data_IF_741703986551
#
_entry.id   IF_741703986551
#
_cell.length_a   1.000
_cell.length_b   1.000
_cell.length_c   1.000
_cell.angle_alpha   90.00
_cell.angle_beta   90.00
_cell.angle_gamma   90.00
#
_symmetry.space_group_name_H-M   'P 1'
#
loop_
_entity.id
_entity.type
_entity.pdbx_description
1 polymer ?
#
# COMPACT_ATOMS: atom_id res chain seq x y z
N UNK A 1 -7.95 -37.76 -5.22
CA UNK A 1 -8.83 -37.69 -3.79
C UNK A 1 -8.14 -36.63 -3.28
N UNK A 2 -9.85 -35.62 -3.38
CA UNK A 2 -9.39 -34.18 -2.54
C UNK A 2 -9.28 -34.83 -0.60
N UNK A 3 -8.39 -34.44 -0.39
CA UNK A 3 -8.33 -34.51 1.25
C UNK A 3 -9.77 -34.11 2.16
N UNK A 4 -10.41 -35.18 2.65
CA UNK A 4 -11.79 -35.05 3.21
C UNK A 4 -11.99 -34.27 4.13
N UNK A 5 -11.03 -34.52 5.26
CA UNK A 5 -10.29 -34.07 6.88
C UNK A 5 -10.07 -32.32 6.55
N UNK A 6 -9.68 -32.13 5.43
CA UNK A 6 -9.39 -30.65 5.16
C UNK A 6 -10.62 -29.95 4.78
N UNK A 7 -11.60 -30.35 4.72
CA UNK A 7 -12.34 -29.59 3.82
C UNK A 7 -13.81 -29.95 4.92
N UNK A 8 -13.66 -30.56 5.93
CA UNK A 8 -14.36 -30.75 6.58
C UNK A 8 -13.67 -29.78 7.93
N UNK A 9 -12.79 -29.48 8.31
CA UNK A 9 -12.07 -28.72 9.06
C UNK A 9 -12.49 -27.14 8.51
N UNK A 10 -12.69 -26.97 7.15
CA UNK A 10 -12.56 -25.71 7.20
C UNK A 10 -14.23 -25.20 7.19
N UNK A 11 -15.11 -26.09 6.45
CA UNK A 11 -16.52 -26.03 6.48
C UNK A 11 -16.82 -25.55 8.10
N UNK A 12 -16.13 -25.72 9.12
CA UNK A 12 -16.30 -25.36 10.19
C UNK A 12 -16.48 -24.09 10.80
N UNK A 13 -15.47 -23.28 9.83
CA UNK A 13 -15.49 -21.72 10.21
C UNK A 13 -16.06 -21.15 9.18
N UNK A 14 -15.59 -22.08 7.85
CA UNK A 14 -16.22 -20.91 6.71
C UNK A 14 -17.52 -21.31 5.58
N UNK A 15 -17.91 -20.87 5.09
CA UNK A 15 -19.37 -20.89 4.49
C UNK A 15 -18.62 -21.18 3.21
N UNK A 16 -18.60 -21.34 1.78
CA UNK A 16 -17.66 -21.39 0.61
C UNK A 16 -19.26 -21.70 -0.34
N UNK A 17 -18.68 -20.55 -1.75
CA UNK A 17 -19.65 -20.82 -2.60
C UNK A 17 -19.93 -22.83 -3.20
N UNK A 18 -20.97 -23.02 -4.09
CA UNK A 18 -20.61 -24.50 -4.70
C UNK A 18 -19.57 -24.95 -5.33
N UNK A 19 -18.35 -24.35 -5.61
CA UNK A 19 -17.58 -25.07 -6.59
C UNK A 19 -16.30 -24.57 -5.46
N UNK A 20 -16.54 -24.29 -4.09
CA UNK A 20 -15.58 -24.38 -3.60
C UNK A 20 -14.58 -23.70 -3.52
N UNK A 21 -14.50 -22.65 -4.48
CA UNK A 21 -13.47 -21.66 -4.80
C UNK A 21 -13.47 -20.26 -3.81
N UNK A 22 -14.35 -20.02 -3.43
CA UNK A 22 -14.47 -18.64 -2.93
C UNK A 22 -15.17 -18.95 -1.55
N UNK A 23 -14.45 -18.19 -0.56
CA UNK A 23 -15.18 -17.68 1.18
C UNK A 23 -15.97 -16.93 1.18
N UNK A 24 -17.39 -17.18 0.99
CA UNK A 24 -18.41 -16.44 1.22
C UNK A 24 -18.55 -15.76 2.66
N UNK A 25 -18.27 -16.29 3.59
CA UNK A 25 -18.23 -15.98 5.17
C UNK A 25 -17.48 -16.55 6.41
N UNK A 26 -17.90 -16.07 7.38
CA UNK A 26 -17.08 -16.95 8.36
C UNK A 26 -18.03 -16.80 9.48
N UNK A 27 -18.10 -18.05 10.01
CA UNK A 27 -18.73 -18.53 11.18
C UNK A 27 -18.56 -18.25 12.17
N UNK A 28 -19.08 -18.02 13.20
CA UNK A 28 -19.16 -17.48 14.45
C UNK A 28 -17.84 -18.13 15.58
N UNK A 29 -17.82 -19.53 15.20
CA UNK A 29 -16.59 -20.19 15.71
C UNK A 29 -15.09 -19.91 15.71
N UNK A 30 -15.26 -19.36 14.56
CA UNK A 30 -13.56 -18.58 13.69
C UNK A 30 -13.29 -17.51 14.91
N UNK A 31 -14.26 -16.73 15.00
CA UNK A 31 -13.83 -15.10 16.09
C UNK A 31 -12.91 -15.59 16.89
N UNK A 32 -12.60 -16.46 17.90
CA UNK A 32 -11.64 -17.01 18.47
C UNK A 32 -10.20 -17.28 18.12
N UNK A 33 -10.31 -17.13 16.85
CA UNK A 33 -8.72 -17.55 16.00
C UNK A 33 -8.08 -16.00 15.74
N UNK A 34 -6.53 -16.00 15.86
CA UNK A 34 -6.02 -15.06 15.86
C UNK A 34 -4.97 -15.12 13.96
N UNK A 35 -5.02 -16.16 13.93
CA UNK A 35 -4.54 -16.65 13.01
C UNK A 35 -4.97 -17.25 11.93
N UNK A 36 -5.25 -16.67 10.66
CA UNK A 36 -5.93 -17.22 9.41
C UNK A 36 -4.89 -18.26 8.52
N UNK A 37 -5.00 -19.43 8.77
CA UNK A 37 -4.02 -20.16 7.99
C UNK A 37 -4.81 -21.04 6.09
N UNK A 38 -4.91 -20.28 5.74
CA UNK A 38 -5.72 -20.64 4.36
C UNK A 38 -3.88 -21.40 3.18
N UNK A 39 -3.41 -21.42 3.62
CA UNK A 39 -1.99 -21.85 2.94
C UNK A 39 -1.89 -23.26 1.90
N UNK A 40 -2.92 -24.25 2.81
CA UNK A 40 -3.05 -25.71 1.80
C UNK A 40 -4.55 -25.70 1.19
N UNK A 41 -5.00 -24.67 0.75
CA UNK A 41 -6.33 -24.60 -0.05
C UNK A 41 -6.31 -24.34 -1.15
N UNK A 42 -5.51 -24.57 -2.31
CA UNK A 42 -5.00 -24.42 -3.31
C UNK A 42 -5.97 -23.82 -4.23
N UNK A 43 -7.13 -24.56 -3.69
CA UNK A 43 -8.70 -24.12 -4.68
C UNK A 43 -9.20 -23.23 -4.57
N UNK A 44 -8.61 -22.34 -3.48
CA UNK A 44 -9.44 -20.81 -3.14
C UNK A 44 -8.74 -19.96 -4.00
N UNK A 45 -9.38 -19.13 -4.44
CA UNK A 45 -9.24 -18.02 -5.15
C UNK A 45 -9.43 -16.57 -4.77
N UNK A 46 -10.66 -16.91 -4.03
CA UNK A 46 -11.86 -15.32 -4.33
C UNK A 46 -11.67 -15.24 -2.84
N UNK A 47 -11.07 -14.10 -1.96
CA UNK A 47 -11.55 -13.75 -0.59
C UNK A 47 -12.50 -12.65 -0.79
N UNK A 48 -14.02 -12.77 -0.21
CA UNK A 48 -14.95 -11.94 -0.56
C UNK A 48 -15.06 -10.54 0.03
N UNK A 49 -15.88 -9.37 0.05
CA UNK A 49 -16.09 -8.09 0.40
C UNK A 49 -16.03 -8.54 1.98
N UNK A 50 -15.72 -8.31 2.91
CA UNK A 50 -15.35 -7.82 4.68
C UNK A 50 -15.73 -9.56 5.05
N UNK A 51 -15.33 -10.63 4.41
CA UNK A 51 -15.21 -11.69 4.80
C UNK A 51 -14.50 -11.57 6.40
N UNK A 52 -13.90 -10.87 6.06
CA UNK A 52 -12.51 -11.00 7.74
C UNK A 52 -12.52 -9.36 8.32
N UNK A 53 -13.12 -9.05 8.08
CA UNK A 53 -12.87 -7.54 8.41
C UNK A 53 -13.62 -7.20 9.85
N UNK A 54 -12.89 -6.59 10.76
CA UNK A 54 -13.49 -6.44 12.15
C UNK A 54 -14.10 -7.28 13.01
N UNK A 55 -13.78 -6.73 14.16
CA UNK A 55 -13.94 -7.78 15.25
C UNK A 55 -13.03 -9.54 15.32
N UNK A 56 -12.67 -9.68 14.27
CA UNK A 56 -11.60 -10.98 14.03
C UNK A 56 -10.08 -11.10 14.48
N UNK A 57 -9.51 -10.04 15.09
CA UNK A 57 -8.27 -9.41 15.71
C UNK A 57 -7.45 -10.21 15.29
N UNK A 58 -6.95 -10.69 13.68
CA UNK A 58 -5.87 -11.37 12.59
C UNK A 58 -4.73 -10.61 13.52
N UNK A 59 -3.96 -11.58 13.37
CA UNK A 59 -2.52 -10.92 14.00
C UNK A 59 -1.63 -11.54 12.46
N UNK A 60 -1.92 -12.95 12.02
CA UNK A 60 -1.26 -13.67 10.91
C UNK A 60 -1.96 -14.30 9.93
N UNK A 61 -1.91 -13.79 8.58
CA UNK A 61 -2.67 -14.51 7.54
C UNK A 61 -1.23 -15.38 6.60
N UNK A 62 -2.21 -16.26 6.47
CA UNK A 62 -1.42 -17.17 5.11
C UNK A 62 -2.16 -17.34 4.27
N UNK A 63 -1.72 -17.14 3.05
CA UNK A 63 -3.14 -17.24 2.16
C UNK A 63 -2.31 -18.04 0.91
N UNK A 64 -3.46 -18.87 -0.08
CA UNK A 64 -2.83 -20.10 -1.30
C UNK A 64 -2.44 -19.01 -1.81
N UNK A 65 -1.25 -19.91 -2.56
CA UNK A 65 -0.64 -19.15 -4.06
C UNK A 65 -1.21 -18.76 -5.54
N UNK A 66 -2.50 -19.39 -5.23
CA UNK A 66 -3.76 -19.81 -5.95
C UNK A 66 -4.72 -18.53 -5.51
N UNK A 67 -4.33 -17.41 -4.93
CA UNK A 67 -5.57 -16.33 -4.50
C UNK A 67 -5.22 -15.58 -5.90
N UNK A 68 -6.44 -15.14 -6.39
CA UNK A 68 -6.53 -14.43 -7.52
C UNK A 68 -7.30 -12.98 -7.33
N UNK A 69 -8.27 -13.29 -6.17
CA UNK A 69 -8.99 -11.76 -6.01
C UNK A 69 -9.20 -11.68 -3.97
N UNK A 70 -8.48 -11.00 -3.60
CA UNK A 70 -8.87 -10.29 -2.50
C UNK A 70 -9.83 -9.05 -2.14
N UNK A 71 -11.19 -9.40 -2.02
CA UNK A 71 -12.13 -7.80 -2.12
C UNK A 71 -12.14 -6.80 -1.43
N UNK A 72 -12.86 -6.09 -1.52
CA UNK A 72 -12.33 -4.88 -0.55
C UNK A 72 -13.02 -5.08 0.41
N UNK A 73 -12.42 -4.42 1.65
CA UNK A 73 -12.12 -4.22 3.32
C UNK A 73 -12.00 -5.26 3.74
N UNK A 74 -11.86 -6.57 3.17
CA UNK A 74 -11.78 -8.32 2.83
C UNK A 74 -10.66 -8.41 4.47
N UNK A 75 -9.60 -7.48 5.26
CA UNK A 75 -9.37 -7.65 6.10
C UNK A 75 -9.46 -6.39 6.58
N UNK A 76 -10.30 -5.58 6.62
CA UNK A 76 -10.38 -4.16 7.20
C UNK A 76 -10.03 -4.32 8.63
N UNK A 77 -9.49 -3.42 9.20
CA UNK A 77 -9.28 -3.28 10.72
C UNK A 77 -8.77 -4.47 11.78
N UNK A 78 -7.89 -5.31 11.20
CA UNK A 78 -7.37 -6.64 11.96
C UNK A 78 -5.95 -5.99 13.09
N UNK A 79 -4.97 -6.89 13.23
CA UNK A 79 -3.80 -6.86 13.78
C UNK A 79 -2.79 -7.23 13.09
N UNK A 80 -2.93 -7.52 11.72
CA UNK A 80 -1.78 -8.17 11.00
C UNK A 80 -0.78 -7.61 11.16
N UNK A 81 0.74 -8.02 11.55
CA UNK A 81 1.65 -7.03 11.67
C UNK A 81 2.87 -7.76 10.57
N UNK A 82 2.62 -8.81 9.78
CA UNK A 82 3.50 -9.65 9.13
C UNK A 82 2.62 -9.63 8.02
N UNK A 83 2.87 -8.80 6.44
CA UNK A 83 2.40 -9.28 5.68
C UNK A 83 3.25 -10.00 4.46
N UNK A 84 2.77 -11.19 3.93
CA UNK A 84 3.86 -11.81 2.93
C UNK A 84 2.83 -12.42 2.24
N UNK A 85 2.46 -11.60 0.92
CA UNK A 85 1.82 -12.26 -0.01
C UNK A 85 2.89 -12.33 -1.32
N UNK A 86 3.97 -12.58 -1.11
CA UNK A 86 5.20 -13.00 -2.62
C UNK A 86 4.37 -14.69 -3.16
N UNK A 87 3.78 -15.59 -2.33
CA UNK A 87 3.78 -16.55 -3.18
C UNK A 87 1.80 -16.52 -4.07
N UNK A 88 1.56 -15.36 -3.73
CA UNK A 88 0.46 -15.19 -4.39
C UNK A 88 0.46 -15.17 -6.14
N UNK A 89 1.12 -15.83 -6.22
CA UNK A 89 1.26 -15.38 -8.06
C UNK A 89 0.27 -14.92 -8.83
N UNK A 90 -0.54 -15.29 -8.62
CA UNK A 90 -1.85 -14.54 -9.68
C UNK A 90 -2.94 -13.37 -8.89
N UNK A 91 -2.44 -12.77 -7.82
CA UNK A 91 -3.07 -11.67 -7.18
C UNK A 91 -2.46 -10.28 -7.48
N UNK A 92 -3.10 -9.65 -8.50
CA UNK A 92 -2.68 -8.57 -9.93
C UNK A 92 -3.23 -7.44 -8.71
N UNK A 93 -4.14 -7.36 -8.11
CA UNK A 93 -4.98 -5.96 -6.99
C UNK A 93 -5.00 -6.34 -5.95
N UNK A 94 -4.53 -5.53 -5.01
CA UNK A 94 -4.61 -5.28 -3.75
C UNK A 94 -6.24 -4.25 -3.95
N UNK A 95 -7.44 -4.78 -3.95
CA UNK A 95 -8.40 -3.89 -3.62
C UNK A 95 -8.32 -2.77 -2.51
N UNK A 96 -9.67 -1.87 -2.60
CA UNK A 96 -9.72 -0.94 -1.77
C UNK A 96 -9.84 -1.62 -0.36
N UNK A 97 -9.38 -0.44 0.82
CA UNK A 97 -9.30 -0.64 2.04
C UNK A 97 -9.10 -1.99 2.66
N UNK A 98 -8.57 -3.27 1.63
CA UNK A 98 -8.51 -4.65 2.36
C UNK A 98 -7.47 -4.56 3.36
N UNK A 99 -6.60 -3.68 3.67
CA UNK A 99 -5.69 -3.96 4.50
C UNK A 99 -5.57 -2.57 5.35
N UNK A 100 -6.53 -2.02 5.55
CA UNK A 100 -6.80 -0.47 6.12
C UNK A 100 -6.33 -0.59 7.99
N UNK A 101 -6.02 0.00 8.35
CA UNK A 101 -5.90 0.19 9.79
C UNK A 101 -5.97 -1.36 10.54
N UNK A 102 -4.45 -1.75 10.33
CA UNK A 102 -3.85 -2.89 10.81
C UNK A 102 -2.71 -2.95 11.45
N UNK A 103 -1.25 -3.49 11.74
CA UNK A 103 -0.30 -2.79 12.29
C UNK A 103 0.76 -3.04 11.42
N UNK A 104 0.47 -3.44 10.48
CA UNK A 104 1.77 -3.91 9.16
C UNK A 104 2.98 -3.46 9.42
N UNK A 105 4.33 -3.85 10.09
CA UNK A 105 5.34 -3.47 10.05
C UNK A 105 6.36 -3.84 8.76
N UNK A 106 5.86 -5.25 8.45
CA UNK A 106 6.57 -5.45 7.58
C UNK A 106 6.07 -6.21 6.02
N UNK A 107 6.54 -5.74 5.07
CA UNK A 107 4.93 -5.68 3.45
C UNK A 107 5.99 -6.26 2.59
N UNK A 108 5.45 -7.62 1.73
CA UNK A 108 6.03 -7.99 0.67
C UNK A 108 4.79 -8.25 -0.22
N UNK A 109 4.63 -8.00 -1.25
CA UNK A 109 3.48 -8.09 -2.26
C UNK A 109 3.81 -8.87 -3.60
N UNK A 110 3.29 -9.72 -4.27
CA UNK A 110 3.61 -10.47 -5.25
C UNK A 110 3.96 -9.57 -6.26
N UNK A 111 4.69 -10.39 -7.22
CA UNK A 111 5.76 -9.60 -8.40
C UNK A 111 5.46 -8.81 -9.74
N UNK A 112 4.23 -9.79 -9.51
CA UNK A 112 2.77 -9.28 -10.32
C UNK A 112 1.80 -8.44 -10.09
N UNK A 113 2.22 -7.27 -9.22
CA UNK A 113 1.08 -6.62 -8.83
C UNK A 113 0.98 -5.64 -9.52
N UNK A 114 -0.13 -5.14 -10.04
CA UNK A 114 -0.62 -4.03 -11.02
C UNK A 114 -1.38 -2.97 -10.81
N UNK A 115 -1.91 -2.95 -9.25
CA UNK A 115 -2.53 -1.50 -8.74
C UNK A 115 -2.64 -1.99 -7.61
N UNK A 116 -2.19 -1.03 -6.58
CA UNK A 116 -2.33 -1.15 -5.09
C UNK A 116 -3.33 0.11 -4.91
N UNK A 117 -5.05 -0.54 -4.78
CA UNK A 117 -6.24 0.20 -4.88
C UNK A 117 -6.04 1.47 -3.45
N UNK A 118 -7.38 2.13 -3.54
CA UNK A 118 -7.57 3.72 -2.32
C UNK A 118 -7.37 2.78 -0.98
N UNK A 119 -6.76 3.43 -0.19
CA UNK A 119 -6.42 3.24 0.87
C UNK A 119 -6.22 2.04 1.69
N UNK A 120 -5.55 1.02 0.95
CA UNK A 120 -5.11 -0.46 0.82
C UNK A 120 -4.44 -0.44 1.97
N UNK A 121 -3.48 0.39 2.66
CA UNK A 121 -2.12 -0.21 3.41
C UNK A 121 -2.46 1.00 4.29
N UNK A 122 -3.15 1.92 4.25
CA UNK A 122 -3.41 3.25 5.14
C UNK A 122 -4.02 2.88 6.59
N UNK A 123 -3.20 4.07 7.47
CA UNK A 123 -3.13 3.48 9.19
C UNK A 123 -2.76 2.33 9.43
N UNK A 124 -1.14 1.94 9.01
CA UNK A 124 -0.61 0.88 9.56
C UNK A 124 1.19 1.48 10.63
N UNK A 125 1.96 0.35 10.35
CA UNK A 125 3.40 0.80 11.33
C UNK A 125 4.35 0.72 10.23
N UNK A 126 4.31 0.72 9.09
CA UNK A 126 5.45 0.81 7.96
C UNK A 126 6.38 1.40 8.23
N UNK A 127 7.75 1.07 8.07
CA UNK A 127 8.58 2.23 8.25
C UNK A 127 9.62 2.19 7.21
N UNK A 128 9.80 0.83 6.42
CA UNK A 128 10.88 0.88 4.90
C UNK A 128 9.71 0.01 4.24
N UNK A 129 9.89 0.71 2.86
CA UNK A 129 8.87 0.37 1.92
C UNK A 129 9.26 0.34 0.92
N UNK A 130 9.72 -0.41 0.22
CA UNK A 130 10.55 -0.74 -0.96
C UNK A 130 9.72 -1.62 -2.02
N UNK A 131 9.32 -0.21 -2.85
CA UNK A 131 8.47 -0.76 -4.60
C UNK A 131 9.23 -0.85 -5.66
N UNK A 132 10.48 -1.14 -5.50
CA UNK A 132 11.49 -1.27 -6.42
C UNK A 132 11.53 -2.19 -7.87
N UNK A 133 11.06 -3.34 -6.78
CA UNK A 133 10.96 -4.70 -7.71
C UNK A 133 9.70 -4.51 -8.54
N UNK A 134 8.71 -3.69 -8.25
CA UNK A 134 6.61 -4.34 -8.84
C UNK A 134 6.70 -3.29 -9.96
N UNK A 135 8.14 -3.94 -11.11
CA UNK A 135 7.72 -2.90 -12.62
C UNK A 135 6.46 -3.01 -12.58
N UNK A 136 5.12 -3.93 -12.59
CA UNK A 136 4.12 -3.56 -13.57
C UNK A 136 3.35 -2.33 -12.77
N UNK A 137 3.52 -1.71 -11.19
CA UNK A 137 2.64 -0.84 -10.66
C UNK A 137 3.15 0.72 -11.31
N UNK A 138 2.09 1.26 -11.66
CA UNK A 138 2.74 2.78 -12.34
C UNK A 138 1.78 3.88 -11.84
N UNK A 139 1.00 3.51 -11.10
CA UNK A 139 0.10 4.23 -10.16
C UNK A 139 0.46 3.79 -8.03
N UNK A 140 0.50 4.76 -7.48
CA UNK A 140 0.29 4.71 -5.94
C UNK A 140 -0.94 5.80 -5.90
N UNK A 141 -1.90 4.37 -5.66
CA UNK A 141 -3.12 5.31 -5.66
C UNK A 141 -3.47 6.14 -4.41
N UNK A 142 -4.85 6.93 -4.09
CA UNK A 142 -5.23 7.76 -3.25
C UNK A 142 -5.00 7.21 -1.80
N UNK A 143 -4.94 8.07 -1.32
CA UNK A 143 -4.33 7.58 0.32
C UNK A 143 -3.49 6.23 0.93
N UNK A 144 -3.55 5.41 -0.20
CA UNK A 144 -2.83 4.36 -0.06
C UNK A 144 -1.31 3.61 0.96
N UNK A 145 -0.91 4.57 1.30
CA UNK A 145 0.24 4.51 2.28
C UNK A 145 -0.34 5.79 3.60
N UNK A 146 -0.52 6.21 3.61
CA UNK A 146 -1.06 7.82 4.61
C UNK A 146 -1.09 6.83 5.30
N UNK A 147 -1.06 7.76 7.15
CA UNK A 147 -0.36 7.01 8.26
C UNK A 147 -0.03 5.88 8.52
N UNK A 148 1.23 5.73 7.85
CA UNK A 148 2.15 4.65 8.22
C UNK A 148 3.53 6.13 9.20
N UNK A 149 4.76 5.21 9.09
CA UNK A 149 5.73 5.49 9.90
C UNK A 149 7.14 5.52 8.87
N UNK A 150 6.55 5.53 7.46
CA UNK A 150 7.77 5.44 6.30
C UNK A 150 9.02 6.23 6.40
N UNK A 151 10.19 5.99 6.53
CA UNK A 151 11.82 6.94 6.84
C UNK A 151 11.59 6.98 5.28
N UNK A 152 11.91 5.37 5.32
CA UNK A 152 12.49 4.93 3.35
C UNK A 152 11.87 4.51 2.45
N UNK A 153 11.41 4.99 1.56
CA UNK A 153 10.69 4.95 0.25
C UNK A 153 11.64 4.58 -0.63
N UNK A 154 11.55 3.65 -1.17
CA UNK A 154 11.97 3.65 -3.11
C UNK A 154 10.23 3.18 -3.77
N UNK A 155 10.06 3.71 -4.58
CA UNK A 155 9.28 3.22 -5.47
C UNK A 155 9.32 2.55 -6.73
N UNK A 156 8.44 1.95 -7.55
CA UNK A 156 8.51 1.28 -8.86
C UNK A 156 9.08 2.04 -9.81
N UNK A 157 10.58 1.52 -10.59
CA UNK A 157 11.17 2.24 -11.30
C UNK A 157 10.02 2.97 -12.81
N UNK A 158 9.15 2.00 -12.99
CA UNK A 158 7.70 2.68 -13.80
C UNK A 158 6.68 3.42 -13.31
N UNK A 159 7.01 4.41 -12.08
CA UNK A 159 5.84 4.73 -11.44
C UNK A 159 5.66 6.26 -12.19
N UNK A 160 4.52 6.04 -12.75
CA UNK A 160 4.37 7.81 -13.57
C UNK A 160 3.13 8.84 -12.81
N UNK A 161 2.30 8.44 -11.76
CA UNK A 161 1.89 9.16 -10.87
C UNK A 161 1.63 8.67 -9.47
N UNK A 162 1.93 9.79 -8.73
CA UNK A 162 2.12 9.90 -7.42
C UNK A 162 0.44 10.48 -7.02
N UNK A 163 -1.06 9.80 -6.47
CA UNK A 163 -2.40 10.26 -6.55
C UNK A 163 -1.78 11.04 -5.24
N UNK A 164 -3.54 11.60 -4.60
CA UNK A 164 -3.71 12.53 -3.57
C UNK A 164 -3.36 11.37 -2.09
N UNK A 165 -2.51 12.30 -1.75
CA UNK A 165 -2.46 12.29 0.30
C UNK A 165 -1.94 10.32 0.14
N UNK A 166 -1.15 9.76 -0.96
CA UNK A 166 -1.03 8.36 -1.26
C UNK A 166 0.10 8.14 0.19
N UNK A 167 1.17 9.17 0.59
CA UNK A 167 2.18 9.18 1.12
C UNK A 167 1.89 10.13 2.95
N UNK A 168 0.64 11.12 2.47
CA UNK A 168 0.10 11.84 3.83
C UNK A 168 0.46 11.05 5.41
N UNK A 169 1.41 11.71 5.85
CA UNK A 169 1.40 11.89 7.53
C UNK A 169 2.45 10.34 7.69
N UNK A 170 3.43 10.50 6.93
CA UNK A 170 4.41 9.69 7.10
C UNK A 170 5.73 10.02 7.95
N UNK A 171 7.34 9.40 7.82
CA UNK A 171 8.38 9.78 8.42
C UNK A 171 9.39 10.37 7.74
N UNK A 172 9.21 10.55 6.55
CA UNK A 172 9.81 10.89 5.54
C UNK A 172 10.84 12.04 5.86
N UNK A 173 12.06 12.26 5.48
CA UNK A 173 12.99 13.27 5.70
C UNK A 173 13.91 13.49 4.41
N UNK A 174 13.94 12.57 3.62
CA UNK A 174 14.94 12.40 2.39
C UNK A 174 13.87 11.71 1.16
N UNK A 175 13.48 12.61 0.21
CA UNK A 175 12.70 12.35 -0.57
C UNK A 175 13.34 12.03 -1.87
N UNK A 176 13.75 10.81 -2.52
CA UNK A 176 14.81 11.10 -3.58
C UNK A 176 13.99 10.71 -4.71
N UNK A 177 13.57 11.46 -5.84
CA UNK A 177 12.99 10.83 -7.16
C UNK A 177 13.69 11.04 -8.52
N UNK A 178 15.07 11.30 -8.68
CA UNK A 178 15.47 11.40 -9.65
C UNK A 178 15.80 10.76 -10.05
N UNK A 179 15.53 9.44 -9.74
CA UNK A 179 15.90 8.24 -10.51
C UNK A 179 14.62 7.74 -11.34
N UNK A 180 13.74 8.27 -11.69
CA UNK A 180 11.75 8.00 -12.07
C UNK A 180 11.42 8.45 -12.86
N UNK A 181 12.62 8.77 -14.16
CA UNK A 181 12.47 8.74 -15.89
C UNK A 181 10.99 8.56 -16.07
N UNK A 182 10.21 8.37 -16.03
CA UNK A 182 8.55 8.01 -16.26
C UNK A 182 7.61 8.53 -14.89
N UNK A 183 7.79 9.57 -14.23
CA UNK A 183 7.26 9.75 -12.98
C UNK A 183 6.40 11.27 -13.78
N UNK A 184 5.94 11.40 -13.98
CA UNK A 184 5.10 12.80 -14.88
C UNK A 184 4.32 13.91 -13.85
N UNK A 185 3.35 13.49 -12.81
CA UNK A 185 2.23 13.90 -12.02
C UNK A 185 2.46 13.57 -10.31
N UNK A 186 2.58 14.27 -9.62
CA UNK A 186 2.48 14.13 -8.07
C UNK A 186 1.35 14.94 -8.12
N UNK A 187 0.45 14.93 -7.65
CA UNK A 187 -1.08 15.18 -7.21
C UNK A 187 -1.17 15.74 -5.71
N UNK A 188 -1.83 16.62 -5.25
CA UNK A 188 -2.38 17.51 -4.26
C UNK A 188 -1.88 16.64 -3.04
N UNK A 189 -1.33 17.10 -2.04
CA UNK A 189 -1.28 16.65 -0.80
C UNK A 189 -0.23 15.04 -0.56
N UNK A 190 0.29 14.73 -1.75
CA UNK A 190 0.94 12.96 -1.70
C UNK A 190 1.56 13.02 -0.65
N UNK A 191 1.96 14.03 -0.55
CA UNK A 191 3.97 14.03 0.92
C UNK A 191 3.35 14.99 1.86
N UNK A 192 1.54 14.81 2.11
CA UNK A 192 1.65 16.43 2.72
C UNK A 192 2.28 15.78 4.57
N UNK A 193 2.42 16.23 5.82
CA UNK A 193 2.84 16.55 7.17
C UNK A 193 4.09 15.59 7.02
N UNK A 194 4.62 15.28 6.15
CA UNK A 194 6.39 14.36 6.42
C UNK A 194 7.52 15.59 6.24
N UNK A 195 7.99 14.80 7.82
CA UNK A 195 9.14 16.24 8.00
C UNK A 195 10.74 16.22 6.87
N UNK A 196 10.19 16.76 5.66
CA UNK A 196 11.09 16.90 4.57
C UNK A 196 11.77 17.71 5.05
N UNK A 197 13.27 17.51 4.58
CA UNK A 197 14.37 18.33 4.97
C UNK A 197 15.26 18.34 3.30
N UNK A 198 14.57 17.20 2.07
CA UNK A 198 15.81 17.15 1.05
C UNK A 198 15.07 16.35 -0.15
N UNK A 199 15.05 16.79 -1.02
CA UNK A 199 14.32 16.54 -2.38
C UNK A 199 14.89 16.55 -3.81
N UNK A 200 15.22 14.79 -4.12
CA UNK A 200 16.04 15.71 -5.42
C UNK A 200 15.31 15.00 -6.37
N UNK A 201 14.88 15.67 -7.04
CA UNK A 201 13.67 15.61 -8.71
C UNK A 201 14.27 15.88 -9.37
N UNK A 202 13.44 15.19 -10.78
CA UNK A 202 13.95 15.94 -12.36
C UNK A 202 13.27 16.68 -12.89
N UNK A 203 13.31 17.53 -14.33
CA UNK A 203 12.58 18.63 -14.78
C UNK A 203 11.16 18.31 -14.93
N UNK A 204 10.41 19.29 -15.37
CA UNK A 204 8.74 19.18 -15.94
C UNK A 204 7.80 18.12 -15.14
N UNK A 205 8.36 17.56 -13.83
CA UNK A 205 7.19 16.98 -13.22
C UNK A 205 6.38 17.57 -13.28
N UNK A 206 4.87 17.67 -13.16
CA UNK A 206 3.82 18.40 -13.02
C UNK A 206 3.17 17.94 -11.15
N UNK A 207 3.54 18.81 -10.28
CA UNK A 207 3.35 18.69 -8.70
C UNK A 207 2.03 19.84 -8.41
N UNK A 208 1.11 18.89 -7.78
CA UNK A 208 -0.39 19.84 -7.22
C UNK A 208 0.10 20.34 -5.71
N UNK A 209 -0.65 21.53 -5.64
CA UNK A 209 -0.24 21.69 -4.69
C UNK A 209 -1.26 23.14 -3.87
N UNK A 210 -1.37 22.78 -2.82
CA UNK A 210 -3.02 24.08 -2.62
C UNK A 210 -2.15 25.16 -1.24
N UNK A 211 -2.65 26.66 -1.77
CA UNK A 211 -1.76 27.50 -0.96
C UNK A 211 -2.44 28.19 0.32
N UNK A 212 -3.63 27.09 0.42
CA UNK A 212 -4.32 27.49 2.29
C UNK A 212 -3.60 26.12 3.33
N UNK A 213 -2.98 25.67 3.00
CA UNK A 213 -2.09 24.77 3.81
C UNK A 213 -0.41 25.11 4.21
N UNK A 214 0.06 25.73 5.32
CA UNK A 214 1.54 25.90 5.58
C UNK A 214 1.60 24.85 6.25
N UNK A 215 2.51 23.83 4.90
CA UNK A 215 3.30 22.15 5.10
C UNK A 215 4.02 22.82 4.13
N UNK A 216 5.18 21.99 4.68
CA UNK A 216 7.04 21.73 4.28
C UNK A 216 6.33 20.79 2.76
N UNK A 217 5.37 20.38 2.16
CA UNK A 217 5.20 19.21 0.97
C UNK A 217 4.54 20.69 -0.03
N UNK A 218 3.89 21.77 0.50
CA UNK A 218 3.45 22.73 -0.01
C UNK A 218 4.08 23.79 -0.50
N UNK A 219 5.38 24.21 0.57
CA UNK A 219 6.15 25.26 0.34
C UNK A 219 6.97 24.81 -0.86
N UNK A 220 7.23 23.27 -0.39
CA UNK A 220 8.50 22.52 -2.02
C UNK A 220 8.18 22.81 -3.34
N UNK A 221 6.75 22.48 -3.51
CA UNK A 221 5.71 22.38 -4.55
C UNK A 221 5.68 23.65 -5.41
N UNK A 222 5.16 24.32 -4.37
CA UNK A 222 5.06 26.08 -4.86
C UNK A 222 6.28 26.37 -5.27
N UNK A 223 7.33 26.02 -4.65
CA UNK A 223 9.35 26.55 -5.05
C UNK A 223 9.31 26.37 -6.18
N UNK A 224 9.41 24.71 -6.10
CA UNK A 224 9.89 23.78 -7.61
C UNK A 224 8.78 24.61 -8.92
N UNK A 225 7.58 24.64 -8.64
CA UNK A 225 6.95 24.97 -9.86
C UNK A 225 7.01 26.58 -10.38
N UNK A 226 7.36 27.66 -8.98
CA UNK A 226 8.07 29.12 -9.28
C UNK A 226 9.03 29.11 -10.03
N UNK A 227 10.00 28.25 -9.99
CA UNK A 227 11.61 27.56 -10.36
C UNK A 227 11.73 27.41 -11.43
N UNK A 228 10.58 27.42 -12.07
CA UNK A 228 10.51 26.49 -13.92
C UNK A 228 10.25 25.34 -13.49
N UNK A 229 9.92 24.29 -12.54
CA UNK A 229 10.22 22.89 -12.29
C UNK A 229 11.62 22.24 -12.45
N UNK A 230 12.58 22.74 -12.45
CA UNK A 230 14.37 22.80 -12.86
C UNK A 230 14.47 21.01 -11.78
N UNK A 231 15.11 20.09 -12.58
CA UNK A 231 15.78 19.44 -11.67
C UNK A 231 16.43 19.66 -10.71
N UNK A 232 16.87 18.84 -9.63
CA UNK A 232 17.68 19.30 -8.70
C UNK A 232 17.79 19.03 -7.61
N UNK A 233 18.59 18.83 -6.72
CA UNK A 233 18.37 18.77 -5.40
C UNK A 233 18.00 19.78 -4.54
N UNK A 234 17.06 19.30 -4.20
CA UNK A 234 16.27 20.79 -3.27
C UNK A 234 16.61 20.98 -1.47
N UNK A 235 16.95 21.13 -0.87
CA UNK A 235 17.22 21.71 0.79
C UNK A 235 16.89 22.84 1.32
N UNK A 236 15.88 22.28 2.74
CA UNK A 236 15.47 23.22 3.55
C UNK A 236 16.39 23.40 4.44
N UNK A 237 17.20 24.39 4.73
CA UNK A 237 17.91 26.09 5.14
C UNK A 237 17.13 26.93 5.60
N UNK A 238 16.91 26.93 6.98
CA UNK A 238 16.26 27.95 7.67
C UNK A 238 14.96 28.33 7.26
N UNK A 239 14.25 26.89 7.41
CA UNK A 239 12.71 27.29 6.58
C UNK A 239 12.60 27.77 5.14
N UNK A 240 13.76 28.06 4.51
CA UNK A 240 13.28 27.80 3.41
C UNK A 240 14.09 27.17 2.05
N UNK A 241 13.43 26.48 1.21
CA UNK A 241 13.75 25.90 0.39
C UNK A 241 14.93 26.41 -0.59
N UNK A 242 16.06 25.71 -0.97
CA UNK A 242 17.51 26.10 -1.75
C UNK A 242 17.40 25.06 -2.87
N UNK A 243 17.67 25.79 -4.08
CA UNK A 243 18.25 24.09 -5.21
C UNK A 243 19.40 24.30 -5.44
N UNK A 244 20.03 23.13 -5.92
CA UNK A 244 20.94 22.98 -6.01
C UNK A 244 21.38 21.90 -7.44
N UNK A 245 22.12 21.90 -8.26
CA UNK A 245 22.42 21.40 -9.68
C UNK A 245 22.95 19.75 -8.99
N UNK A 246 22.00 18.73 -10.33
CA UNK A 246 22.44 17.51 -9.31
C UNK A 246 23.72 17.21 -9.66
#
# INVERSE_FOLDING_TARGET
MRNSKYLILSSFYFDFNDDLTEITNVKKSFKKQTILDLYRYNDFKIIKKRVFSIDYNLNFIYLPKNIEIIDNFAFYKNQIQILNLSNCINLKIINEDVFFKNQIKHLKLPENIEIIGYNAFSVNQIKILDLSNYIKLKYIEDISFSYNQIKQLKLPQNIEIIKRYAFEKNEIKILDLSNYIKLKQIEIYAFLYNPLTEIKILDDITIEYNNDKDDIWNTFAKYYNDNNKKAGDYKLENNKWKWYPL
#
